data_IF_013567911305
#
_entry.id   IF_013567911305
#
_cell.length_a   1.000
_cell.length_b   1.000
_cell.length_c   1.000
_cell.angle_alpha   90.00
_cell.angle_beta   90.00
_cell.angle_gamma   90.00
#
_symmetry.space_group_name_H-M   'P 1'
#
loop_
_entity.id
_entity.type
_entity.pdbx_description
1 polymer ?
#
# COMPACT_ATOMS: atom_id res chain seq x y z
N UNK A 1 -13.19 5.90 -4.79
CA UNK A 1 -12.60 7.38 -5.13
C UNK A 1 -11.47 6.50 -6.85
N UNK A 2 -11.45 6.84 -8.25
CA UNK A 2 -11.52 5.79 -8.84
C UNK A 2 -10.32 6.31 -9.99
N UNK A 3 -10.43 7.86 -9.74
CA UNK A 3 -9.60 8.73 -10.39
C UNK A 3 -8.39 8.39 -11.25
N UNK A 4 -7.67 7.95 -10.22
CA UNK A 4 -6.22 7.75 -10.21
C UNK A 4 -5.81 6.02 -10.39
N UNK A 5 -6.74 5.55 -10.36
CA UNK A 5 -6.53 3.94 -10.21
C UNK A 5 -5.92 3.83 -11.68
N UNK A 6 -5.38 2.61 -11.44
CA UNK A 6 -4.09 2.52 -12.90
C UNK A 6 -4.29 0.61 -12.61
N UNK A 7 -4.24 0.42 -13.73
CA UNK A 7 -3.56 -1.43 -13.80
C UNK A 7 -2.12 -1.60 -14.08
N UNK A 8 -1.22 -1.90 -12.88
CA UNK A 8 -0.26 -2.98 -13.26
C UNK A 8 -0.23 -4.43 -13.61
N UNK A 9 -0.73 -4.25 -15.23
CA UNK A 9 -0.37 -5.70 -15.41
C UNK A 9 0.79 -6.52 -15.23
N UNK A 10 2.28 -6.04 -14.91
CA UNK A 10 3.39 -6.95 -14.54
C UNK A 10 3.43 -7.21 -13.30
N UNK A 11 2.94 -6.80 -12.00
CA UNK A 11 2.73 -7.35 -10.81
C UNK A 11 0.99 -7.71 -10.76
N UNK A 12 0.46 -7.98 -11.69
CA UNK A 12 -1.28 -8.21 -12.03
C UNK A 12 -1.89 -7.56 -10.62
N UNK A 13 -2.03 -6.21 -10.54
CA UNK A 13 -2.54 -5.70 -9.52
C UNK A 13 -3.53 -4.43 -10.25
N UNK A 14 -4.15 -3.93 -9.32
CA UNK A 14 -5.18 -2.77 -9.99
C UNK A 14 -5.14 -1.80 -8.12
N UNK A 15 -4.63 -1.10 -8.58
CA UNK A 15 -4.80 0.02 -6.87
C UNK A 15 -4.75 1.80 -7.72
N UNK A 16 -5.27 2.71 -6.31
CA UNK A 16 -4.83 4.22 -6.79
C UNK A 16 -3.76 4.60 -6.73
N UNK A 17 -2.85 5.03 -7.49
CA UNK A 17 -1.76 5.82 -7.60
C UNK A 17 -1.52 7.48 -7.43
N UNK A 18 -0.32 7.15 -6.67
CA UNK A 18 -0.24 9.13 -6.43
C UNK A 18 -0.55 9.35 -7.24
N UNK A 19 0.15 9.23 -9.01
CA UNK A 19 0.57 9.89 -10.14
C UNK A 19 0.41 8.74 -11.23
N UNK A 20 -0.12 8.95 -12.78
CA UNK A 20 0.08 8.43 -13.75
C UNK A 20 1.25 8.87 -14.22
N UNK A 21 2.09 10.62 -14.04
CA UNK A 21 2.87 10.62 -14.88
C UNK A 21 4.01 9.81 -14.11
N UNK A 22 4.17 9.91 -13.19
CA UNK A 22 5.48 8.77 -12.90
C UNK A 22 5.70 7.60 -12.71
N UNK A 23 4.44 6.78 -13.27
CA UNK A 23 4.35 5.45 -13.55
C UNK A 23 5.03 5.31 -15.19
N UNK A 24 4.32 6.17 -15.95
CA UNK A 24 4.84 6.44 -17.09
C UNK A 24 6.40 6.68 -17.55
N UNK A 25 6.70 7.94 -16.87
CA UNK A 25 7.68 8.73 -17.32
C UNK A 25 9.12 8.00 -16.51
N UNK A 26 8.93 8.53 -15.50
CA UNK A 26 10.13 8.16 -14.39
C UNK A 26 10.21 6.69 -13.31
N UNK A 27 9.39 6.01 -13.48
CA UNK A 27 9.69 4.50 -12.41
C UNK A 27 9.18 3.34 -13.40
N UNK A 28 9.19 3.19 -14.83
CA UNK A 28 9.03 2.12 -15.52
C UNK A 28 7.66 1.03 -15.87
N UNK A 29 6.92 1.94 -15.95
CA UNK A 29 5.15 1.34 -16.06
C UNK A 29 4.45 0.48 -14.74
N UNK A 30 5.39 0.64 -13.71
CA UNK A 30 4.54 0.37 -12.18
C UNK A 30 5.34 1.31 -10.95
N UNK A 31 4.60 1.44 -9.87
CA UNK A 31 5.33 2.40 -9.02
C UNK A 31 4.84 1.73 -7.96
N UNK A 32 5.42 1.82 -6.49
CA UNK A 32 4.36 1.96 -5.41
C UNK A 32 4.76 2.73 -4.60
N UNK A 33 4.45 4.09 -4.33
CA UNK A 33 4.76 4.94 -3.17
C UNK A 33 3.52 5.05 -2.26
N UNK A 34 4.27 4.69 -1.14
CA UNK A 34 4.08 3.85 0.14
C UNK A 34 2.70 4.49 0.81
N UNK A 35 3.29 5.95 1.05
CA UNK A 35 2.31 6.57 2.13
C UNK A 35 0.58 6.60 1.35
N UNK A 36 1.02 7.31 -0.13
CA UNK A 36 -0.19 7.95 -0.60
C UNK A 36 -1.09 6.83 -0.87
N UNK A 37 -0.49 5.55 -1.17
CA UNK A 37 -1.18 4.24 -1.38
C UNK A 37 -2.32 3.85 -0.48
N UNK A 38 -1.52 3.72 0.60
CA UNK A 38 -1.82 3.77 2.22
C UNK A 38 -3.55 4.52 2.09
N UNK A 39 -3.31 6.23 1.97
CA UNK A 39 -4.30 7.44 1.58
C UNK A 39 -5.03 6.61 1.02
N UNK A 40 -5.03 6.50 -0.15
CA UNK A 40 -5.69 6.01 -0.71
C UNK A 40 -7.01 4.53 -0.35
N UNK A 41 -6.20 3.78 0.33
CA UNK A 41 -6.79 2.89 0.87
C UNK A 41 -8.08 3.33 1.98
N UNK A 42 -7.87 4.34 2.71
CA UNK A 42 -8.40 5.11 4.05
C UNK A 42 -9.59 5.67 2.56
N UNK A 43 -9.55 6.32 1.93
CA UNK A 43 -10.18 7.28 1.10
C UNK A 43 -11.21 6.00 0.20
N UNK A 44 -10.98 5.23 -0.34
CA UNK A 44 -11.67 4.46 -0.69
C UNK A 44 -12.58 3.89 0.44
N UNK A 45 -12.07 3.34 1.50
CA UNK A 45 -12.18 2.34 2.31
C UNK A 45 -13.92 2.87 3.00
N UNK A 46 -13.75 4.42 3.27
CA UNK A 46 -14.31 5.42 3.69
C UNK A 46 -15.69 5.89 2.45
N UNK A 47 -15.34 6.07 1.21
CA UNK A 47 -16.06 5.89 0.01
C UNK A 47 -16.73 4.84 -0.53
N UNK A 48 -16.96 3.70 1.01
CA UNK A 48 -17.59 2.51 0.61
C UNK A 48 -16.97 1.53 -0.61
N UNK A 49 -15.99 1.90 -1.16
CA UNK A 49 -15.56 0.51 -2.23
C UNK A 49 -14.42 0.24 -1.38
N UNK A 50 -14.52 -0.49 -0.85
CA UNK A 50 -13.92 -1.74 0.01
C UNK A 50 -12.80 -2.76 -0.75
N UNK A 51 -13.21 -2.69 -1.89
CA UNK A 51 -12.31 -3.51 -3.29
C UNK A 51 -11.04 -3.03 -3.54
N UNK A 52 -11.35 -1.69 -3.90
CA UNK A 52 -10.24 -0.95 -4.44
C UNK A 52 -9.50 -0.63 -2.90
N UNK A 53 -9.88 -0.49 -1.94
CA UNK A 53 -9.44 -0.40 -0.73
C UNK A 53 -8.53 -1.48 -0.33
N UNK A 54 -8.86 -2.86 -0.35
CA UNK A 54 -7.96 -3.50 -0.07
C UNK A 54 -6.86 -3.96 -1.29
N UNK A 55 -6.80 -3.69 -2.18
CA UNK A 55 -5.91 -3.66 -3.74
C UNK A 55 -5.31 -2.89 -3.54
N UNK A 56 -5.40 -1.56 -2.71
CA UNK A 56 -4.37 -0.55 -2.26
C UNK A 56 -3.58 -1.05 -1.00
N UNK A 57 -4.22 -1.80 -0.20
CA UNK A 57 -3.77 -2.20 0.69
C UNK A 57 -2.73 -3.30 0.48
N UNK A 58 -2.93 -4.29 0.11
CA UNK A 58 -2.29 -5.55 -1.07
C UNK A 58 -1.34 -5.02 -1.37
N UNK A 59 -1.39 -3.68 -2.10
CA UNK A 59 -0.26 -3.22 -3.16
C UNK A 59 0.98 -2.53 -2.22
N UNK A 60 0.27 -2.56 -0.94
CA UNK A 60 1.82 -1.73 0.17
C UNK A 60 2.26 -3.02 0.85
N UNK A 61 1.41 -3.86 1.04
CA UNK A 61 1.45 -5.21 1.54
C UNK A 61 2.94 -5.92 0.81
N UNK A 62 3.10 -5.91 -0.72
CA UNK A 62 3.58 -6.40 -1.44
C UNK A 62 5.08 -5.65 -1.30
N UNK A 63 5.19 -4.50 -0.84
CA UNK A 63 6.47 -3.76 -0.56
C UNK A 63 7.26 -4.08 1.13
N UNK A 64 7.19 -5.03 1.65
CA UNK A 64 7.78 -5.18 2.95
C UNK A 64 8.69 -6.17 2.27
N UNK A 65 10.29 -5.39 3.47
CA UNK A 65 11.31 -6.06 2.84
C UNK A 65 11.81 -6.44 4.14
N UNK A 66 13.33 -7.40 4.27
CA UNK A 66 13.73 -8.10 5.08
C UNK A 66 14.05 -8.03 6.23
N UNK A 67 14.11 -6.65 6.42
CA UNK A 67 14.46 -5.70 7.42
C UNK A 67 13.44 -5.60 8.64
N UNK A 68 11.91 -5.67 7.84
CA UNK A 68 10.65 -5.29 8.74
C UNK A 68 10.28 -4.58 8.17
N UNK A 69 10.62 -3.31 7.68
CA UNK A 69 9.89 -2.36 7.37
C UNK A 69 8.93 -2.40 6.17
N UNK A 70 7.96 -1.51 5.66
CA UNK A 70 7.67 -1.28 4.08
C UNK A 70 8.77 -0.23 3.23
N UNK A 71 8.95 -0.38 1.94
CA UNK A 71 9.91 0.19 1.32
C UNK A 71 9.14 1.75 0.65
N UNK A 72 10.22 2.70 0.93
CA UNK A 72 9.62 4.20 0.90
C UNK A 72 8.49 3.99 -0.98
N UNK A 73 9.37 3.25 -1.40
CA UNK A 73 9.21 2.88 -3.20
C UNK A 73 9.46 1.71 -3.72
N UNK A 74 8.74 0.90 -4.49
CA UNK A 74 8.90 0.02 -5.11
C UNK A 74 8.76 0.46 -6.58
N UNK A 75 9.41 0.09 -7.65
CA UNK A 75 9.30 0.53 -9.15
C UNK A 75 9.48 -0.18 -9.79
N UNK A 76 9.75 -0.76 -11.22
CA UNK A 76 10.69 -1.40 -12.50
C UNK A 76 12.13 -0.84 -12.63
N UNK A 77 12.07 0.63 -11.78
CA UNK A 77 13.25 0.87 -12.59
C UNK A 77 14.29 1.26 -11.27
N UNK A 78 13.74 1.36 -9.81
CA UNK A 78 14.55 1.11 -8.93
C UNK A 78 13.77 1.15 -7.13
N UNK A 79 14.03 0.86 -5.90
CA UNK A 79 13.51 0.43 -5.48
C UNK A 79 14.20 1.09 -4.06
N UNK A 80 13.45 1.37 -3.02
CA UNK A 80 13.94 2.62 -2.34
C UNK A 80 13.66 1.94 -0.25
N UNK A 81 14.51 0.50 0.26
CA UNK A 81 13.86 -0.23 0.88
C UNK A 81 15.08 0.26 2.28
N UNK A 82 16.01 1.04 1.75
CA UNK A 82 16.54 1.51 3.14
C UNK A 82 15.99 2.98 3.64
N UNK A 83 14.62 3.13 3.22
CA UNK A 83 13.89 4.06 3.85
C UNK A 83 12.20 3.92 3.94
N UNK A 84 11.77 4.48 5.09
CA UNK A 84 10.03 4.00 5.08
C UNK A 84 9.38 5.31 4.95
N UNK A 85 7.74 5.44 4.90
CA UNK A 85 7.09 6.31 5.74
C UNK A 85 6.71 6.64 6.77
N UNK A 86 6.14 7.50 7.23
CA UNK A 86 5.64 7.62 8.37
C UNK A 86 4.81 6.46 8.84
N UNK A 87 4.84 5.46 9.94
CA UNK A 87 4.21 4.66 10.09
C UNK A 87 2.52 4.70 10.60
N UNK A 88 1.77 5.11 9.51
CA UNK A 88 0.29 4.87 9.56
C UNK A 88 -0.42 3.62 9.40
N UNK A 89 0.53 2.52 9.10
CA UNK A 89 0.17 1.35 8.46
C UNK A 89 -1.15 0.53 9.37
N UNK A 90 -0.40 0.67 10.47
CA UNK A 90 -1.57 -0.13 11.56
C UNK A 90 -2.64 0.50 11.67
N UNK A 91 -2.98 2.13 11.92
CA UNK A 91 -4.06 2.55 11.97
C UNK A 91 -4.94 2.41 10.76
N UNK A 92 -4.33 2.57 9.17
CA UNK A 92 -5.01 2.49 8.27
C UNK A 92 -5.84 1.14 8.18
N UNK A 93 -4.91 0.16 8.79
CA UNK A 93 -5.91 -1.11 8.24
C UNK A 93 -6.64 -1.73 9.62
N UNK A 94 -6.62 -0.76 10.80
CA UNK A 94 -7.40 -1.06 11.78
C UNK A 94 -8.85 -0.24 11.55
N UNK A 95 -8.60 0.53 10.77
CA UNK A 95 -10.05 1.57 9.99
C UNK A 95 -10.71 0.43 8.83
N UNK A 96 -9.98 0.27 8.21
CA UNK A 96 -10.43 -1.17 6.43
C UNK A 96 -11.23 -1.87 7.65
N UNK A 97 -10.40 -2.49 8.94
CA UNK A 97 -11.01 -3.82 9.94
C UNK A 97 -12.54 -3.06 10.25
N UNK A 98 -12.54 -1.96 11.00
CA UNK A 98 -13.69 -1.53 11.62
C UNK A 98 -15.03 -1.31 10.86
N UNK A 99 -14.78 -0.71 9.24
CA UNK A 99 -15.64 -0.64 8.43
C UNK A 99 -16.07 -1.24 7.53
N UNK A 100 -15.07 -3.02 8.14
CA UNK A 100 -15.79 -4.06 6.41
C UNK A 100 -15.59 -5.35 7.91
N UNK A 101 -15.25 -5.38 9.00
CA UNK A 101 -15.47 -6.70 9.59
C UNK A 101 -14.55 -7.67 9.04
N UNK A 102 -13.42 -7.56 7.77
CA UNK A 102 -12.83 -8.10 7.47
C UNK A 102 -11.66 -8.71 8.21
N UNK A 103 -11.78 -9.57 9.34
CA UNK A 103 -10.95 -9.89 10.54
C UNK A 103 -9.35 -10.72 9.90
N UNK A 104 -10.34 -11.76 8.71
CA UNK A 104 -9.39 -12.52 8.11
C UNK A 104 -7.93 -11.95 7.23
N UNK A 105 -8.28 -10.37 6.83
CA UNK A 105 -7.48 -9.76 5.77
C UNK A 105 -6.16 -8.99 7.44
N UNK A 106 -7.05 -9.01 8.61
CA UNK A 106 -6.49 -7.86 9.53
C UNK A 106 -5.61 -8.76 10.41
N UNK A 107 -5.82 -10.63 10.56
CA UNK A 107 -5.00 -11.27 10.82
C UNK A 107 -3.54 -11.53 9.85
N UNK A 108 -3.91 -11.53 8.43
CA UNK A 108 -2.86 -12.09 7.64
C UNK A 108 -2.04 -10.47 7.32
N UNK A 109 -2.31 -9.07 7.38
CA UNK A 109 -1.57 -8.11 7.90
C UNK A 109 -0.92 -7.93 9.49
N UNK A 110 -1.44 -8.46 10.31
CA UNK A 110 -0.62 -8.01 11.51
C UNK A 110 0.62 -8.70 11.77
N UNK A 111 1.43 -9.80 11.33
CA UNK A 111 2.83 -9.97 11.59
C UNK A 111 4.02 -9.46 10.91
N UNK A 112 3.07 -8.58 9.73
CA UNK A 112 3.83 -7.73 9.09
C UNK A 112 3.65 -6.22 9.54
N UNK A 113 2.59 -6.11 10.18
CA UNK A 113 2.75 -4.40 11.02
C UNK A 113 3.56 -4.62 12.11
N UNK A 114 3.75 -5.92 12.64
CA UNK A 114 4.48 -6.15 14.11
C UNK A 114 5.52 -6.05 14.05
N UNK A 115 6.49 -6.42 12.43
CA UNK A 115 7.88 -6.48 12.41
C UNK A 115 8.41 -5.49 11.68
N UNK A 116 6.96 -4.15 11.21
CA UNK A 116 7.59 -2.95 11.00
C UNK A 116 7.20 -1.81 11.79
N UNK A 117 6.41 -2.28 13.11
CA UNK A 117 6.88 -1.75 14.24
C UNK A 117 7.83 -1.78 15.13
N UNK A 118 8.60 -3.06 15.52
CA UNK A 118 9.79 -3.64 15.72
C UNK A 118 11.07 -2.99 15.07
N UNK A 119 10.86 -2.33 13.59
CA UNK A 119 12.09 -1.69 13.37
C UNK A 119 11.81 -0.12 13.13
N UNK A 120 10.68 0.23 13.88
CA UNK A 120 10.51 1.63 14.10
C UNK A 120 11.08 2.26 15.52
N UNK A 121 11.07 1.35 16.44
CA UNK A 121 11.46 1.62 17.71
C UNK A 121 12.08 0.68 18.67
#
# INVERSE_FOLDING_TARGET
MAWNTISDKKNKRVYTSLTRFWTDKKFGGWFVWLDDVFYHALINAWAGDWTTARNCLRAVMDCTVPEGNFACLMSEHTEWVDRSQPPIFGFIIYEYYLLTNDREFLDEAYPMLLRSHMWWF
#
